data_IF_732004176781
#
_entry.id   IF_732004176781
#
_cell.length_a   1.000
_cell.length_b   1.000
_cell.length_c   1.000
_cell.angle_alpha   90.00
_cell.angle_beta   90.00
_cell.angle_gamma   90.00
#
_symmetry.space_group_name_H-M   'P 1'
#
loop_
_entity.id
_entity.type
_entity.pdbx_description
1 polymer ?
#
# COMPACT_ATOMS: atom_id res chain seq x y z
N UNK A 1 -33.05 -33.07 3.37
CA UNK A 1 -31.47 -32.44 4.49
C UNK A 1 -31.05 -31.29 3.69
N UNK A 2 -31.56 -30.06 4.09
CA UNK A 2 -30.60 -28.59 3.22
C UNK A 2 -29.81 -28.64 4.38
N UNK A 3 -29.09 -27.91 3.86
CA UNK A 3 -28.14 -27.64 4.95
C UNK A 3 -27.80 -26.10 4.69
N UNK A 4 -28.51 -25.33 6.02
CA UNK A 4 -28.37 -23.69 5.85
C UNK A 4 -27.10 -23.47 6.44
N UNK A 5 -26.47 -22.71 5.17
CA UNK A 5 -25.02 -22.34 5.51
C UNK A 5 -25.52 -20.86 6.17
N UNK A 6 -25.38 -20.89 7.90
CA UNK A 6 -25.27 -19.91 8.68
C UNK A 6 -23.79 -18.43 8.32
N UNK A 7 -24.12 -18.03 7.13
CA UNK A 7 -23.03 -17.08 7.10
C UNK A 7 -22.59 -16.07 8.25
N UNK A 8 -21.51 -16.34 8.46
CA UNK A 8 -21.23 -15.41 9.96
C UNK A 8 -20.88 -14.25 9.40
N UNK A 9 -21.81 -13.28 10.95
CA UNK A 9 -21.98 -11.78 10.57
C UNK A 9 -20.22 -11.14 11.22
N UNK A 10 -20.16 -10.31 9.94
CA UNK A 10 -18.55 -9.82 10.07
C UNK A 10 -17.99 -9.42 11.01
N UNK A 11 -17.01 -9.79 12.26
CA UNK A 11 -16.58 -9.42 13.37
C UNK A 11 -16.67 -7.95 13.23
N UNK A 12 -17.62 -7.49 13.86
CA UNK A 12 -17.78 -6.05 14.27
C UNK A 12 -16.74 -5.52 14.98
N UNK A 13 -16.13 -4.61 14.40
CA UNK A 13 -14.54 -3.56 14.70
C UNK A 13 -15.14 -2.91 15.80
N UNK A 14 -14.53 -3.28 16.90
CA UNK A 14 -15.00 -2.94 18.41
C UNK A 14 -14.80 -1.15 18.60
N UNK A 15 -16.04 -0.73 18.62
CA UNK A 15 -16.48 0.97 18.41
C UNK A 15 -15.36 1.66 19.32
N UNK A 16 -14.86 2.16 18.91
CA UNK A 16 -13.61 2.97 19.85
C UNK A 16 -14.45 3.81 20.18
N UNK A 17 -13.98 3.73 22.07
CA UNK A 17 -14.95 5.30 23.14
C UNK A 17 -15.02 6.73 22.68
N UNK A 18 -15.67 7.20 22.02
CA UNK A 18 -15.68 8.62 21.37
C UNK A 18 -15.94 8.42 19.74
N UNK A 19 -15.68 7.68 19.16
CA UNK A 19 -16.38 8.29 17.99
C UNK A 19 -17.77 7.88 17.55
N UNK A 20 -18.04 8.72 16.91
CA UNK A 20 -19.57 8.46 16.47
C UNK A 20 -18.93 7.63 15.07
N UNK A 21 -19.70 6.42 14.94
CA UNK A 21 -19.47 5.60 14.47
C UNK A 21 -19.48 5.89 13.13
N UNK A 22 -18.14 5.47 11.93
CA UNK A 22 -18.09 6.00 10.72
C UNK A 22 -19.63 5.31 9.80
N UNK A 23 -19.92 6.64 9.03
CA UNK A 23 -21.30 6.23 8.67
C UNK A 23 -21.34 5.44 6.93
N UNK A 24 -19.42 5.01 7.16
CA UNK A 24 -19.22 4.10 5.82
C UNK A 24 -18.79 2.69 6.82
N UNK A 25 -19.60 1.58 6.15
CA UNK A 25 -18.90 0.24 6.43
C UNK A 25 -17.23 0.15 6.37
N UNK A 26 -16.72 -0.87 7.38
CA UNK A 26 -15.65 -0.92 6.82
C UNK A 26 -14.83 -2.03 5.61
N UNK A 27 -16.13 -2.69 5.04
CA UNK A 27 -16.25 -3.06 3.48
C UNK A 27 -16.01 -2.62 2.63
N UNK A 28 -17.01 -1.71 2.53
CA UNK A 28 -17.22 -0.23 1.74
C UNK A 28 -16.03 0.52 1.60
N UNK A 29 -14.98 0.56 3.12
CA UNK A 29 -13.77 1.21 2.58
C UNK A 29 -12.74 -0.07 2.04
N UNK A 30 -12.67 -0.68 2.01
CA UNK A 30 -12.20 -1.97 1.70
C UNK A 30 -12.07 -2.15 -0.01
N UNK A 31 -13.78 -1.69 -0.57
CA UNK A 31 -13.85 -2.09 -1.66
C UNK A 31 -13.46 -0.54 -2.32
N UNK A 32 -13.43 0.31 -1.68
CA UNK A 32 -12.71 1.66 -1.97
C UNK A 32 -11.26 1.59 -2.13
N UNK A 33 -10.83 1.24 -1.66
CA UNK A 33 -9.31 0.95 -1.30
C UNK A 33 -8.15 0.41 -2.39
N UNK A 34 -9.21 -0.60 -2.91
CA UNK A 34 -8.99 -2.00 -4.21
C UNK A 34 -9.36 -1.07 -5.28
N UNK A 35 -10.09 -0.28 -5.62
CA UNK A 35 -10.36 -0.27 -6.60
C UNK A 35 -9.22 1.08 -6.78
N UNK A 36 -8.75 2.27 -5.87
CA UNK A 36 -7.68 2.77 -5.95
C UNK A 36 -6.42 2.34 -6.40
N UNK A 37 -6.42 1.28 -5.70
CA UNK A 37 -5.16 0.66 -5.86
C UNK A 37 -5.19 -0.07 -7.29
N UNK A 38 -6.06 -0.57 -7.77
CA UNK A 38 -5.95 -1.00 -9.37
C UNK A 38 -6.18 0.55 -10.22
N UNK A 39 -7.16 0.94 -10.01
CA UNK A 39 -6.90 2.50 -10.73
C UNK A 39 -5.14 3.40 -10.98
N UNK A 40 -4.49 3.24 -9.85
CA UNK A 40 -3.13 3.40 -9.62
C UNK A 40 -2.13 2.65 -10.33
N UNK A 41 -2.50 1.61 -10.31
CA UNK A 41 -1.78 -0.03 -11.53
C UNK A 41 -2.18 0.60 -12.77
N UNK A 42 -3.37 0.42 -13.14
CA UNK A 42 -3.60 1.07 -14.20
C UNK A 42 -2.83 2.33 -14.86
N UNK A 43 -3.35 3.28 -14.43
CA UNK A 43 -2.55 4.58 -14.56
C UNK A 43 -0.83 4.22 -14.92
N UNK A 44 -0.15 3.32 -14.47
CA UNK A 44 1.15 2.83 -14.39
C UNK A 44 1.61 2.42 -15.41
N UNK A 45 0.63 1.19 -15.98
CA UNK A 45 0.39 0.11 -17.46
C UNK A 45 0.69 1.51 -18.28
N UNK A 46 -0.74 2.16 -18.62
CA UNK A 46 -0.78 3.35 -19.69
C UNK A 46 0.16 4.17 -19.67
N UNK A 47 0.81 4.85 -18.60
CA UNK A 47 1.49 5.67 -18.94
C UNK A 47 2.97 5.39 -18.95
N UNK A 48 3.45 3.87 -18.31
CA UNK A 48 4.75 3.99 -18.65
C UNK A 48 5.14 2.12 -18.87
N UNK A 49 4.33 2.13 -19.98
CA UNK A 49 4.39 0.07 -20.56
C UNK A 49 5.67 0.11 -20.63
N UNK A 50 6.87 0.39 -21.02
CA UNK A 50 7.96 -0.23 -21.23
C UNK A 50 8.27 -0.66 -19.70
N UNK A 51 8.54 0.34 -18.81
CA UNK A 51 8.49 0.30 -16.99
C UNK A 51 8.10 -1.89 -16.91
N UNK A 52 6.86 -1.21 -17.31
CA UNK A 52 6.26 -2.51 -16.26
C UNK A 52 6.83 -3.51 -17.36
N UNK A 53 6.78 -3.91 -18.50
CA UNK A 53 7.63 -4.89 -19.20
C UNK A 53 9.28 -5.11 -18.84
N UNK A 54 9.77 -4.49 -18.71
CA UNK A 54 11.12 -4.34 -17.92
C UNK A 54 10.58 -4.88 -16.31
N UNK A 55 9.75 -4.42 -15.03
CA UNK A 55 9.96 -4.82 -14.15
C UNK A 55 9.22 -6.14 -14.02
N UNK A 56 8.21 -6.93 -14.47
CA UNK A 56 7.50 -8.04 -14.42
C UNK A 56 6.50 -7.88 -14.25
N UNK A 57 5.91 -9.52 -14.04
CA UNK A 57 4.31 -9.01 -14.40
C UNK A 57 4.05 -8.81 -12.96
N UNK A 58 4.55 -9.13 -11.37
CA UNK A 58 4.11 -8.40 -10.45
C UNK A 58 4.87 -7.83 -9.65
N UNK A 59 4.83 -6.31 -10.68
CA UNK A 59 5.10 -4.98 -10.03
C UNK A 59 3.79 -4.55 -9.98
N UNK A 60 3.14 -4.38 -11.09
CA UNK A 60 1.72 -3.95 -10.65
C UNK A 60 0.93 -4.44 -9.51
N UNK A 61 0.84 -5.72 -9.45
CA UNK A 61 0.44 -6.25 -8.30
C UNK A 61 0.56 -5.84 -7.15
N UNK A 62 2.08 -5.98 -6.86
CA UNK A 62 3.40 -5.15 -5.62
C UNK A 62 1.65 -3.86 -5.27
N UNK A 63 2.17 -2.70 -6.26
CA UNK A 63 1.79 -1.56 -6.41
C UNK A 63 0.53 -1.57 -6.37
N UNK A 64 -0.64 -1.87 -6.64
CA UNK A 64 -2.08 -2.24 -5.94
C UNK A 64 -2.35 -2.56 -4.67
N UNK A 65 -1.49 -3.74 -3.95
CA UNK A 65 -1.44 -4.20 -2.70
C UNK A 65 -1.01 -3.15 -1.60
N UNK A 66 0.32 -2.60 -2.20
CA UNK A 66 0.72 -1.86 -1.27
C UNK A 66 -0.09 -0.58 -0.88
N UNK A 67 -0.88 -0.08 -2.29
CA UNK A 67 -1.77 1.29 -2.15
C UNK A 67 -2.87 0.85 -0.80
N UNK A 68 -3.27 -0.37 -1.24
CA UNK A 68 -4.51 -0.88 -0.49
C UNK A 68 -4.02 -1.22 1.25
N UNK A 69 -3.24 -1.37 1.17
CA UNK A 69 -2.76 -1.71 2.50
C UNK A 69 -2.55 -0.48 3.64
N UNK A 70 -1.84 0.64 2.66
CA UNK A 70 -1.77 1.65 3.15
C UNK A 70 -3.22 2.54 3.54
N UNK A 71 -3.79 2.48 2.61
CA UNK A 71 -5.44 3.33 2.56
C UNK A 71 -6.08 2.46 4.20
N UNK A 72 -5.90 0.93 4.30
CA UNK A 72 -6.57 0.30 5.31
C UNK A 72 -6.06 0.39 6.63
N UNK A 73 -4.26 0.67 6.50
CA UNK A 73 -3.84 1.24 7.73
C UNK A 73 -4.16 2.40 8.32
N UNK A 74 -4.23 3.26 7.31
CA UNK A 74 -4.56 4.85 7.61
C UNK A 74 -6.40 4.94 8.79
N UNK A 75 -6.95 4.03 8.61
CA UNK A 75 -7.89 3.85 9.81
C UNK A 75 -7.50 3.31 10.92
N UNK A 76 -6.49 2.72 11.12
CA UNK A 76 -6.26 2.07 12.37
C UNK A 76 -6.43 3.12 13.89
N UNK A 77 -5.91 3.78 13.60
CA UNK A 77 -5.89 5.09 14.45
C UNK A 77 -6.40 6.47 13.97
N UNK A 78 -7.14 6.91 15.17
CA UNK A 78 -7.49 8.37 15.19
C UNK A 78 -7.19 9.49 15.83
N UNK A 79 -5.77 8.64 16.79
CA UNK A 79 -4.54 9.72 17.57
C UNK A 79 -4.27 10.36 16.70
N UNK A 80 -3.98 11.54 16.76
CA UNK A 80 -3.86 12.50 15.99
C UNK A 80 -2.25 12.56 16.33
N UNK A 81 -1.27 12.54 17.44
CA UNK A 81 -0.25 11.96 17.98
C UNK A 81 0.31 11.02 17.28
N UNK A 82 -0.01 9.94 17.54
CA UNK A 82 0.33 8.89 16.46
C UNK A 82 0.20 8.92 14.99
N UNK A 83 -0.49 9.46 14.65
CA UNK A 83 -0.72 9.63 13.04
C UNK A 83 0.32 10.63 12.79
N UNK A 84 0.98 11.70 14.11
CA UNK A 84 2.02 12.75 13.67
C UNK A 84 3.49 11.60 13.39
N UNK A 85 3.11 11.05 14.52
CA UNK A 85 4.41 9.78 14.57
C UNK A 85 4.81 9.12 13.75
N UNK A 86 3.28 8.19 12.88
CA UNK A 86 3.27 7.99 11.85
C UNK A 86 4.00 8.17 10.55
N UNK A 87 3.30 9.82 10.40
CA UNK A 87 4.03 10.55 9.57
C UNK A 87 5.63 10.98 9.43
N UNK A 88 6.31 10.94 10.78
CA UNK A 88 7.63 11.08 10.42
C UNK A 88 8.34 10.57 10.30
N UNK A 89 7.83 8.42 10.90
CA UNK A 89 8.77 7.39 10.61
C UNK A 89 8.67 6.92 9.41
N UNK A 90 7.34 7.29 8.56
CA UNK A 90 7.18 7.00 7.09
C UNK A 90 8.19 8.12 5.68
N UNK A 91 8.39 9.04 6.39
CA UNK A 91 9.46 10.43 6.08
C UNK A 91 10.67 9.97 6.16
N UNK A 92 10.80 9.43 7.16
CA UNK A 92 12.41 8.64 7.54
C UNK A 92 12.72 7.36 6.81
N UNK A 93 11.70 7.09 6.62
CA UNK A 93 11.90 5.42 6.12
C UNK A 93 11.84 5.45 4.56
N UNK A 94 11.03 6.38 4.14
CA UNK A 94 11.39 6.87 2.74
C UNK A 94 12.81 7.36 1.93
N UNK A 95 13.18 8.30 2.90
CA UNK A 95 14.80 8.90 2.92
C UNK A 95 15.08 7.69 2.74
N UNK A 96 15.67 6.90 3.44
CA UNK A 96 16.37 6.18 3.94
C UNK A 96 16.18 4.86 2.52
N UNK A 97 15.30 4.33 2.45
CA UNK A 97 15.05 3.50 1.55
C UNK A 97 15.75 4.08 -0.04
N UNK A 98 15.51 5.05 0.06
CA UNK A 98 15.86 6.25 -1.36
C UNK A 98 17.17 5.97 -1.77
N UNK A 99 18.08 6.17 -0.50
CA UNK A 99 19.08 6.77 0.12
C UNK A 99 19.73 5.53 -0.15
N UNK A 100 19.43 4.33 0.23
CA UNK A 100 20.17 2.95 -0.11
C UNK A 100 19.94 2.47 -1.44
N UNK A 101 19.12 2.83 -1.98
CA UNK A 101 18.69 2.60 -3.73
C UNK A 101 19.78 3.43 -4.49
N UNK A 102 20.11 4.62 -4.08
CA UNK A 102 21.20 5.62 -4.49
C UNK A 102 22.65 4.71 -4.47
N UNK A 103 22.80 4.35 -3.40
CA UNK A 103 23.78 3.86 -3.09
C UNK A 103 24.01 2.24 -3.68
N UNK A 104 23.25 1.72 -3.70
CA UNK A 104 23.64 0.68 -4.85
C UNK A 104 23.63 0.77 -6.03
N UNK A 105 23.01 1.67 -7.11
CA UNK A 105 22.78 1.87 -7.87
C UNK A 105 24.30 2.80 -8.33
N UNK A 106 24.76 3.99 -7.31
CA UNK A 106 26.16 4.20 -7.57
C UNK A 106 27.76 3.52 -7.44
N UNK A 107 27.12 2.23 -6.96
CA UNK A 107 28.60 1.22 -6.80
C UNK A 107 28.63 0.41 -8.18
N UNK A 108 27.29 -0.09 -8.17
CA UNK A 108 26.82 -0.88 -9.26
C UNK A 108 27.40 -0.45 -10.75
N UNK A 109 27.44 1.06 -11.38
CA UNK A 109 28.11 1.69 -12.02
C UNK A 109 29.74 1.58 -12.12
N UNK A 110 30.27 1.58 -10.64
CA UNK A 110 31.75 2.18 -10.70
C UNK A 110 32.56 0.27 -10.66
N UNK A 111 32.24 -0.57 -11.34
CA UNK A 111 32.53 -2.19 -10.90
C UNK A 111 33.02 -2.35 -12.48
N UNK A 112 32.93 -1.42 -13.41
CA UNK A 112 33.40 -2.15 -14.58
C UNK A 112 34.36 -1.79 -14.76
N UNK A 113 35.21 -3.44 -15.53
CA UNK A 113 36.65 -3.07 -15.22
C UNK A 113 36.78 -2.41 -16.33
N UNK A 114 37.69 -0.95 -16.98
CA UNK A 114 38.34 -0.81 -18.01
C UNK A 114 39.66 -2.28 -18.79
N UNK A 115 39.10 -2.66 -19.13
CA UNK A 115 40.02 -3.54 -20.18
C UNK A 115 40.97 -3.07 -20.98
N UNK A 116 42.49 -2.30 -20.81
CA UNK A 116 42.78 -1.66 -21.73
C UNK A 116 43.53 -2.68 -23.00
#
# INVERSE_FOLDING_TARGET
>A
MSAKNDIATPAQVPAIPGSEPSPFSPDLVKEIAMDIGKAVAAHIETMYPAAVAAAGKNMLLSVRNCTHNEIMAALETTDEDAIRRRLAERKLHRRRSKAAWKKIRDQDVSSDPVED
#
